data_IF_035306213277
#
_entry.id   IF_035306213277
#
_cell.length_a   1.000
_cell.length_b   1.000
_cell.length_c   1.000
_cell.angle_alpha   90.00
_cell.angle_beta   90.00
_cell.angle_gamma   90.00
#
_symmetry.space_group_name_H-M   'P 1'
#
loop_
_entity.id
_entity.type
_entity.pdbx_description
1 polymer ?
#
# COMPACT_ATOMS: atom_id res chain seq x y z
N UNK A 1 -7.95 9.22 15.63
CA UNK A 1 -6.62 8.99 15.52
C UNK A 1 -6.57 9.29 13.92
N UNK A 2 -5.22 10.03 13.18
CA UNK A 2 -5.27 10.53 11.68
C UNK A 2 -4.04 9.56 11.42
N UNK A 3 -4.31 8.83 10.10
CA UNK A 3 -3.16 8.65 9.16
C UNK A 3 -3.19 8.75 7.96
N UNK A 4 -2.06 9.15 7.48
CA UNK A 4 -1.64 9.68 6.07
C UNK A 4 -0.96 8.63 4.91
N UNK A 5 -1.72 7.81 4.49
CA UNK A 5 -1.45 7.31 3.15
C UNK A 5 -0.38 7.41 1.95
N UNK A 6 0.33 7.13 1.78
CA UNK A 6 0.84 7.32 0.25
C UNK A 6 0.50 6.58 -0.97
N UNK A 7 0.05 6.98 -2.11
CA UNK A 7 -0.37 6.09 -2.85
C UNK A 7 -1.39 5.35 -2.57
N UNK A 8 -2.48 6.24 -1.89
CA UNK A 8 -3.83 5.55 -1.38
C UNK A 8 -5.27 5.28 -2.71
N UNK A 9 -4.83 5.98 -3.91
CA UNK A 9 -5.80 5.78 -4.43
C UNK A 9 -6.10 4.41 -5.59
N UNK A 10 -5.32 3.25 -5.28
CA UNK A 10 -5.42 2.31 -6.32
C UNK A 10 -4.43 0.97 -5.44
N UNK A 11 -4.67 -0.25 -5.92
CA UNK A 11 -4.48 -1.44 -5.30
C UNK A 11 -3.71 -1.80 -3.31
N UNK A 12 -2.73 -1.48 -2.84
CA UNK A 12 -2.52 -2.04 -1.56
C UNK A 12 -2.70 -0.76 -0.68
N UNK A 13 -2.29 0.53 -1.36
CA UNK A 13 -2.86 2.39 -0.70
C UNK A 13 -4.51 1.84 -0.87
N UNK A 14 -5.26 1.55 -1.38
CA UNK A 14 -6.49 1.91 -1.41
C UNK A 14 -7.12 0.75 -0.40
N UNK A 15 -6.34 -0.17 -0.22
CA UNK A 15 -6.72 -1.23 0.82
C UNK A 15 -6.63 -0.98 2.65
N UNK A 16 -5.33 -0.43 2.61
CA UNK A 16 -5.23 0.25 3.89
C UNK A 16 -5.69 0.75 4.24
N UNK A 17 -6.24 2.06 3.31
CA UNK A 17 -6.82 3.46 3.39
C UNK A 17 -7.92 2.70 3.66
N UNK A 18 -9.21 2.24 3.45
CA UNK A 18 -10.02 1.33 3.77
C UNK A 18 -9.92 0.75 4.52
N UNK A 19 -9.18 -0.19 5.25
CA UNK A 19 -9.30 -1.08 6.64
C UNK A 19 -8.70 0.39 7.60
N UNK A 20 -8.19 1.47 7.73
CA UNK A 20 -7.70 2.09 8.53
C UNK A 20 -9.32 2.83 9.37
N UNK A 21 -9.55 3.16 7.88
CA UNK A 21 -10.92 4.14 8.14
C UNK A 21 -12.01 2.90 9.03
N UNK A 22 -12.10 1.71 8.54
CA UNK A 22 -12.91 0.76 8.94
C UNK A 22 -12.47 1.01 11.02
N UNK A 23 -11.06 0.82 11.00
CA UNK A 23 -10.46 1.15 12.77
C UNK A 23 -10.66 2.09 12.95
N UNK A 24 -11.71 2.74 12.09
CA UNK A 24 -11.60 4.34 12.96
C UNK A 24 -10.67 5.51 12.53
N UNK A 25 -9.93 5.74 12.29
CA UNK A 25 -8.62 6.60 11.27
C UNK A 25 -9.51 7.48 10.60
N UNK A 26 -9.33 9.01 11.01
CA UNK A 26 -9.60 10.10 9.97
C UNK A 26 -8.29 9.78 8.72
N UNK A 27 -8.41 9.84 7.71
CA UNK A 27 -7.63 9.87 6.63
C UNK A 27 -7.36 11.00 5.59
N UNK A 28 -5.78 11.37 5.73
CA UNK A 28 -5.05 12.19 4.65
C UNK A 28 -4.92 11.09 3.70
N UNK A 29 -5.68 11.09 2.39
CA UNK A 29 -4.70 10.55 0.90
C UNK A 29 -3.75 11.41 0.52
N UNK A 30 -2.90 10.70 0.18
CA UNK A 30 -1.66 11.45 -0.78
C UNK A 30 -1.92 10.56 -1.89
N UNK A 31 -1.98 11.45 -3.13
CA UNK A 31 -1.81 10.99 -4.97
C UNK A 31 -0.71 11.93 -5.74
N UNK A 32 -0.26 11.17 -6.61
CA UNK A 32 0.51 11.74 -7.20
C UNK A 32 -0.06 12.19 -8.85
N UNK A 33 -0.58 11.29 -9.34
CA UNK A 33 -1.10 11.51 -10.83
C UNK A 33 -3.10 11.63 -11.03
N UNK A 34 -2.90 10.78 -10.97
CA UNK A 34 -4.73 10.41 -10.85
C UNK A 34 -5.26 10.64 -9.31
N UNK A 35 -6.26 11.76 -9.58
CA UNK A 35 -7.04 11.62 -8.05
C UNK A 35 -8.33 11.15 -8.05
N UNK A 36 -8.96 10.66 -9.33
CA UNK A 36 -9.95 9.66 -8.99
C UNK A 36 -9.98 8.32 -8.08
N UNK A 37 -9.16 7.29 -8.20
CA UNK A 37 -8.83 6.49 -7.04
C UNK A 37 -8.72 7.30 -5.69
N UNK A 38 -8.26 8.10 -5.23
CA UNK A 38 -8.41 8.80 -4.16
C UNK A 38 -9.76 8.94 -3.69
N UNK A 39 -10.54 9.69 -4.34
CA UNK A 39 -11.98 10.08 -4.36
C UNK A 39 -12.94 9.03 -4.37
N UNK A 40 -12.99 7.76 -4.81
CA UNK A 40 -13.45 6.63 -4.41
C UNK A 40 -13.37 6.74 -3.27
N UNK A 41 -12.07 5.97 -2.79
CA UNK A 41 -11.65 5.56 -1.83
C UNK A 41 -12.31 6.72 -0.64
N UNK A 42 -11.97 7.91 -0.55
CA UNK A 42 -12.92 9.03 0.22
C UNK A 42 -14.39 8.92 0.36
N UNK A 43 -14.67 8.80 -0.73
CA UNK A 43 -16.23 8.45 -0.67
C UNK A 43 -16.73 7.29 0.57
N UNK A 44 -15.82 6.42 -0.26
CA UNK A 44 -16.37 5.05 0.94
C UNK A 44 -15.84 4.90 2.91
N UNK A 45 -14.63 6.09 2.30
CA UNK A 45 -14.16 6.00 4.51
C UNK A 45 -15.41 6.80 4.77
N UNK A 46 -15.78 8.20 3.81
CA UNK A 46 -16.60 9.34 4.37
C UNK A 46 -18.07 8.74 4.92
N UNK A 47 -18.53 7.33 3.91
CA UNK A 47 -19.72 6.63 4.17
C UNK A 47 -19.40 5.89 5.80
N UNK A 48 -18.22 5.79 5.99
CA UNK A 48 -18.03 5.04 7.42
C UNK A 48 -17.32 6.00 8.03
N UNK A 49 -18.03 7.50 8.27
CA UNK A 49 -18.24 8.48 9.20
C UNK A 49 -16.86 8.86 9.58
N UNK A 50 -15.70 8.33 8.68
CA UNK A 50 -14.37 9.24 8.24
C UNK A 50 -14.40 10.61 8.13
N UNK A 51 -13.80 11.71 8.32
CA UNK A 51 -13.19 12.47 7.71
C UNK A 51 -12.05 12.17 7.24
N UNK A 52 -12.05 13.06 5.80
CA UNK A 52 -10.97 12.08 5.05
C UNK A 52 -10.78 13.49 4.04
N UNK A 53 -9.40 14.20 3.62
CA UNK A 53 -8.60 14.85 2.86
C UNK A 53 -7.57 14.08 1.81
N UNK A 54 -8.00 14.66 0.73
CA UNK A 54 -7.04 14.35 -0.74
C UNK A 54 -6.26 15.49 -0.84
N UNK A 55 -4.44 15.12 -0.77
CA UNK A 55 -3.36 15.90 -1.10
C UNK A 55 -2.92 15.10 -2.20
N UNK A 56 -2.57 16.19 -3.24
CA UNK A 56 -1.60 15.84 -4.32
C UNK A 56 0.21 16.30 -4.34
N UNK A 57 0.59 15.50 -4.34
CA UNK A 57 2.42 15.97 -4.69
C UNK A 57 3.18 14.78 -5.24
N UNK A 58 3.89 15.54 -5.35
CA UNK A 58 5.39 14.29 -6.41
C UNK A 58 6.53 14.64 -5.00
N UNK A 59 6.37 13.18 -4.22
CA UNK A 59 7.44 12.71 -3.80
C UNK A 59 8.37 12.74 -3.82
N UNK A 60 8.97 13.22 -5.21
CA UNK A 60 10.56 13.29 -5.61
C UNK A 60 10.88 14.86 -5.45
N UNK A 61 9.67 15.32 -4.55
CA UNK A 61 10.16 17.07 -4.68
C UNK A 61 10.29 17.26 -2.84
N UNK A 62 10.89 17.85 -2.82
CA UNK A 62 11.46 18.27 -1.06
C UNK A 62 10.51 19.41 -0.78
N UNK A 63 10.03 20.14 -1.49
CA UNK A 63 9.12 21.08 -1.08
C UNK A 63 7.92 20.63 -1.04
N UNK A 64 7.04 19.65 -2.34
CA UNK A 64 6.03 18.97 -2.29
C UNK A 64 5.93 17.92 -0.94
N UNK A 65 7.33 17.06 -0.59
CA UNK A 65 6.46 16.41 0.98
C UNK A 65 6.92 17.58 1.86
N UNK A 66 7.23 18.37 2.21
CA UNK A 66 7.25 19.43 3.41
C UNK A 66 5.21 20.09 3.18
N UNK A 67 4.89 20.45 1.83
CA UNK A 67 3.68 21.11 2.30
C UNK A 67 2.59 19.96 2.20
N UNK A 68 2.77 18.93 1.80
CA UNK A 68 2.07 17.80 2.14
C UNK A 68 2.29 17.20 3.75
N UNK A 69 2.95 17.61 4.38
CA UNK A 69 3.19 17.15 5.68
C UNK A 69 2.82 18.43 6.79
N UNK A 70 2.74 19.33 6.40
CA UNK A 70 2.17 20.76 6.62
C UNK A 70 0.68 20.72 6.44
N UNK A 71 0.00 20.65 5.56
CA UNK A 71 -1.22 20.71 5.37
C UNK A 71 -1.83 19.34 6.02
N UNK A 72 -1.15 17.60 5.93
CA UNK A 72 -1.48 17.10 7.02
C UNK A 72 -1.84 17.05 8.40
N UNK A 73 -1.06 17.95 9.10
CA UNK A 73 -0.72 18.64 10.14
C UNK A 73 -2.01 19.57 10.61
N UNK A 74 -2.29 20.24 9.75
CA UNK A 74 -2.78 21.78 9.61
C UNK A 74 -4.17 20.72 9.82
N UNK A 75 -4.62 19.40 10.21
CA UNK A 75 -5.75 19.36 10.00
C UNK A 75 -5.71 18.13 11.48
N UNK A 76 -5.06 18.33 12.05
CA UNK A 76 -4.73 17.25 13.34
C UNK A 76 -3.19 17.06 14.00
N UNK A 77 -3.06 16.43 15.02
CA UNK A 77 -2.08 15.68 14.99
C UNK A 77 -1.94 14.01 14.20
N UNK A 78 -0.95 13.91 13.78
CA UNK A 78 -0.73 12.10 13.41
C UNK A 78 -0.79 11.57 13.92
N UNK A 79 -1.48 10.06 13.62
CA UNK A 79 -1.22 8.78 14.68
C UNK A 79 0.28 7.82 13.83
N UNK A 80 -0.41 7.82 12.07
CA UNK A 80 0.45 7.04 11.79
C UNK A 80 0.41 7.66 10.31
N UNK A 81 1.64 7.01 9.74
CA UNK A 81 2.54 7.09 8.26
C UNK A 81 2.51 5.92 7.47
N UNK A 82 1.80 5.58 6.79
CA UNK A 82 2.09 4.59 5.98
C UNK A 82 2.50 5.26 4.50
N UNK A 83 3.85 4.69 4.40
CA UNK A 83 4.75 4.86 3.06
C UNK A 83 4.73 3.57 1.93
N UNK A 84 3.63 3.91 1.41
CA UNK A 84 2.94 2.66 0.12
C UNK A 84 2.95 3.62 -1.12
N UNK A 85 3.11 4.34 -1.42
CA UNK A 85 3.83 4.88 -3.08
C UNK A 85 4.85 4.59 -3.15
N UNK A 86 4.59 3.93 -4.77
CA UNK A 86 6.09 2.67 -5.09
C UNK A 86 5.56 3.68 -6.31
N UNK A 87 6.96 3.68 -7.18
CA UNK A 87 6.98 4.57 -8.76
C UNK A 87 7.08 3.04 -9.14
N UNK A 88 6.08 2.93 -10.32
CA UNK A 88 5.99 1.87 -11.04
C UNK A 88 6.64 2.16 -12.43
N UNK A 89 7.69 2.14 -13.16
CA UNK A 89 7.73 2.10 -14.29
C UNK A 89 7.25 1.79 -15.73
N UNK A 90 6.69 2.30 -16.38
CA UNK A 90 6.05 1.91 -17.37
C UNK A 90 7.05 2.01 -18.42
N UNK A 91 7.41 0.79 -18.49
CA UNK A 91 8.42 0.15 -19.88
C UNK A 91 7.17 0.74 -21.39
N UNK A 92 7.99 1.34 -22.56
CA UNK A 92 7.52 1.63 -23.62
C UNK A 92 7.26 0.63 -24.31
N UNK A 93 6.09 -0.09 -25.15
CA UNK A 93 5.79 -0.77 -25.77
C UNK A 93 7.24 -1.59 -26.50
N UNK A 94 7.69 -0.47 -27.20
CA UNK A 94 9.11 -0.66 -28.07
C UNK A 94 9.91 -1.55 -27.68
N UNK A 95 10.13 -1.21 -26.07
CA UNK A 95 11.20 -1.89 -25.40
C UNK A 95 11.29 -3.09 -24.39
N UNK A 96 9.77 -3.56 -24.70
CA UNK A 96 9.37 -5.08 -24.80
C UNK A 96 10.05 -6.15 -25.33
N UNK A 97 10.79 -6.93 -24.71
CA UNK A 97 11.69 -8.23 -25.23
C UNK A 97 9.98 -9.16 -25.61
N UNK A 98 11.10 -10.38 -26.27
CA UNK A 98 10.28 -11.89 -26.73
C UNK A 98 10.49 -12.13 -25.46
N UNK A 99 11.46 -12.47 -24.72
CA UNK A 99 11.99 -12.76 -23.50
C UNK A 99 10.57 -12.29 -21.98
N UNK A 100 10.45 -11.30 -22.02
CA UNK A 100 9.38 -10.03 -21.24
C UNK A 100 7.94 -11.17 -21.77
N UNK A 101 7.76 -11.90 -23.03
CA UNK A 101 6.44 -12.28 -23.32
C UNK A 101 6.38 -13.65 -22.90
N UNK A 102 5.73 -13.91 -21.51
CA UNK A 102 5.93 -15.09 -20.47
C UNK A 102 4.22 -15.27 -20.81
N UNK A 103 3.82 -16.63 -20.66
CA UNK A 103 2.82 -16.93 -19.97
C UNK A 103 2.10 -16.98 -18.99
N UNK A 104 1.45 -15.47 -18.71
CA UNK A 104 1.29 -14.91 -17.28
C UNK A 104 0.64 -16.41 -16.56
N UNK A 105 -0.06 -17.50 -17.03
CA UNK A 105 -0.53 -18.66 -16.45
C UNK A 105 0.59 -19.25 -16.07
N UNK A 106 1.35 -19.69 -16.60
CA UNK A 106 2.60 -20.34 -16.22
C UNK A 106 3.61 -19.66 -15.25
N UNK A 107 3.73 -18.36 -15.43
CA UNK A 107 4.03 -18.00 -14.40
C UNK A 107 3.65 -17.49 -12.54
N UNK A 108 2.15 -17.57 -12.90
CA UNK A 108 1.29 -17.63 -11.86
C UNK A 108 1.44 -19.09 -11.13
N UNK A 109 1.16 -20.30 -11.94
CA UNK A 109 1.40 -21.62 -11.44
C UNK A 109 2.91 -21.64 -10.54
N UNK A 110 4.06 -20.94 -11.37
CA UNK A 110 5.18 -21.18 -10.96
C UNK A 110 5.57 -20.31 -9.97
N UNK A 111 5.08 -19.32 -9.44
CA UNK A 111 4.92 -18.40 -7.93
C UNK A 111 4.07 -19.52 -7.38
N UNK A 112 2.86 -20.22 -7.59
CA UNK A 112 1.69 -20.36 -6.84
C UNK A 112 2.50 -21.90 -6.43
N UNK A 113 3.50 -22.63 -6.76
CA UNK A 113 4.45 -23.56 -6.53
C UNK A 113 5.40 -23.50 -5.22
N UNK A 114 5.59 -21.93 -4.94
CA UNK A 114 6.85 -21.71 -4.10
C UNK A 114 5.80 -21.07 -3.20
N UNK A 115 4.75 -21.15 -2.80
CA UNK A 115 3.46 -20.39 -2.04
C UNK A 115 3.07 -21.97 -0.89
N UNK A 116 3.17 -21.88 0.29
CA UNK A 116 3.66 -23.01 0.73
C UNK A 116 1.19 -22.81 1.04
N UNK A 117 1.18 -21.17 1.43
CA UNK A 117 -0.48 -20.85 1.92
C UNK A 117 -1.70 -21.72 0.34
N UNK A 118 -0.81 -22.41 -0.61
CA UNK A 118 -1.34 -22.41 -2.09
C UNK A 118 -2.52 -21.14 -2.58
N UNK A 119 -2.31 -20.49 -2.17
CA UNK A 119 -2.91 -19.08 -2.73
C UNK A 119 -2.05 -17.92 -3.12
N UNK A 120 -2.47 -16.94 -3.56
CA UNK A 120 -2.01 -15.44 -4.07
C UNK A 120 -2.63 -14.88 -2.70
N UNK A 121 -1.25 -13.72 -2.54
CA UNK A 121 -1.66 -12.67 -1.48
C UNK A 121 -2.64 -11.74 -2.12
N UNK A 122 -3.59 -11.44 -1.52
CA UNK A 122 -4.52 -9.89 -1.56
C UNK A 122 -4.06 -9.08 -1.31
N UNK A 123 -4.23 -7.37 -1.62
CA UNK A 123 -4.52 -6.34 -1.04
C UNK A 123 -4.74 -6.62 0.48
N UNK A 124 -5.70 -7.04 1.01
CA UNK A 124 -6.30 -7.17 2.13
C UNK A 124 -5.43 -7.75 2.66
N UNK A 125 -4.62 -8.67 2.47
CA UNK A 125 -3.10 -9.45 3.30
C UNK A 125 -2.62 -8.31 3.67
N UNK A 126 -2.06 -7.65 3.09
CA UNK A 126 -0.99 -6.51 4.16
C UNK A 126 -1.85 -5.80 4.58
N UNK A 127 -2.72 -5.18 3.89
CA UNK A 127 -3.59 -4.07 4.88
C UNK A 127 -3.87 -4.54 6.03
N UNK A 128 -4.56 -5.57 6.54
CA UNK A 128 -4.51 -6.45 7.52
C UNK A 128 -3.05 -6.48 8.67
N UNK A 129 -1.78 -6.43 7.63
CA UNK A 129 -0.63 -6.52 8.36
C UNK A 129 -0.17 -5.29 9.08
N UNK A 130 -0.65 -4.39 8.03
CA UNK A 130 -0.13 -2.81 8.45
C UNK A 130 -1.32 -2.43 9.50
N UNK A 131 -2.71 -2.57 9.71
CA UNK A 131 -3.25 -2.33 10.38
C UNK A 131 -3.05 -3.00 11.51
N UNK A 132 -2.97 -4.67 11.97
CA UNK A 132 -2.23 -4.84 13.35
C UNK A 132 -1.09 -4.10 13.44
N UNK A 133 0.02 -3.77 13.11
CA UNK A 133 1.01 -3.24 13.16
C UNK A 133 1.30 -1.15 14.13
N UNK A 134 0.12 -1.32 13.13
CA UNK A 134 -1.02 0.26 13.61
C UNK A 134 -1.42 0.57 14.92
N UNK A 135 -2.32 -0.77 15.65
CA UNK A 135 -3.07 -0.52 16.27
C UNK A 135 -3.12 -1.94 17.44
N UNK A 136 -2.58 -2.56 17.12
CA UNK A 136 -2.19 -4.21 18.15
C UNK A 136 -0.55 -4.30 18.51
N UNK A 137 0.04 -3.84 17.89
CA UNK A 137 1.62 -3.74 17.62
C UNK A 137 2.38 -2.90 18.34
N UNK A 138 2.35 -2.27 19.34
CA UNK A 138 3.13 -1.15 19.91
C UNK A 138 4.39 -1.28 20.82
N UNK A 139 5.04 -2.40 20.59
CA UNK A 139 6.38 -2.72 21.29
C UNK A 139 6.92 -3.69 19.37
N UNK A 140 6.31 -3.67 18.64
CA UNK A 140 7.33 -4.05 17.27
C UNK A 140 7.49 -3.07 16.70
N UNK A 141 9.21 -2.70 16.61
CA UNK A 141 9.97 -1.59 15.77
C UNK A 141 11.32 -2.22 15.24
N UNK A 142 11.18 -1.55 13.77
CA UNK A 142 12.87 -1.57 13.53
C UNK A 142 12.60 -3.82 12.72
N UNK A 143 11.47 -3.75 12.23
CA UNK A 143 11.48 -5.52 12.12
C UNK A 143 10.34 -4.94 10.85
N UNK A 144 11.10 -6.34 9.57
CA UNK A 144 10.09 -6.50 8.71
C UNK A 144 9.72 -7.67 8.39
N UNK A 145 8.29 -7.69 8.05
CA UNK A 145 7.32 -8.67 8.06
C UNK A 145 6.90 -8.72 6.77
N UNK A 146 7.18 -10.57 6.52
CA UNK A 146 6.55 -10.92 5.39
C UNK A 146 5.53 -11.44 5.84
N UNK A 147 4.82 -10.98 4.43
CA UNK A 147 3.19 -11.56 3.89
C UNK A 147 3.13 -11.75 2.77
N UNK A 148 3.98 -12.97 2.55
CA UNK A 148 3.60 -13.59 1.20
C UNK A 148 3.61 -14.86 1.25
N UNK A 149 2.88 -15.59 2.15
CA UNK A 149 1.90 -17.12 2.46
C UNK A 149 2.96 -18.03 2.35
N UNK A 150 4.27 -17.99 3.17
CA UNK A 150 5.01 -18.27 3.37
C UNK A 150 6.25 -18.96 2.64
N UNK A 151 6.60 -18.06 1.33
CA UNK A 151 7.25 -18.10 -0.41
C UNK A 151 8.52 -17.69 0.52
N UNK A 152 9.03 -16.61 1.05
CA UNK A 152 10.73 -16.79 1.63
C UNK A 152 10.70 -17.60 2.19
N UNK A 153 10.57 -18.45 3.21
CA UNK A 153 11.19 -19.43 4.35
C UNK A 153 10.83 -20.93 3.31
N UNK A 154 10.36 -21.08 2.24
CA UNK A 154 9.99 -21.90 1.57
C UNK A 154 11.44 -21.76 0.18
N UNK A 155 12.16 -20.80 0.32
CA UNK A 155 13.36 -20.87 -0.88
C UNK A 155 14.61 -20.89 0.15
N UNK A 156 14.25 -20.61 1.42
CA UNK A 156 15.93 -20.53 2.03
C UNK A 156 15.83 -22.40 2.47
N UNK A 157 14.56 -22.80 2.85
CA UNK A 157 15.08 -24.07 2.71
C UNK A 157 15.28 -25.46 1.63
N UNK A 158 15.20 -24.80 0.80
CA UNK A 158 16.19 -25.46 -0.54
C UNK A 158 17.37 -25.53 -1.03
N UNK A 159 18.00 -24.43 -0.12
CA UNK A 159 19.28 -23.68 -0.11
C UNK A 159 20.71 -24.32 0.62
N UNK A 160 19.39 -25.55 1.87
CA UNK A 160 20.44 -25.80 3.18
C UNK A 160 20.52 -27.74 2.59
#
# INVERSE_FOLDING_TARGET
MRALITGAGVRLGRATALQLAQAGFDLTLHVHRSRDGAEAVAAEARALGRDVQILQADLSRPEDCARLAAETLAAGPLDALVNNAALYERRALAEITLADWRDAAAERATILSTVPLAREGRALDIAAAVVFLITQAPYVTGHTLNVDGGRLVSQLSREG
#
